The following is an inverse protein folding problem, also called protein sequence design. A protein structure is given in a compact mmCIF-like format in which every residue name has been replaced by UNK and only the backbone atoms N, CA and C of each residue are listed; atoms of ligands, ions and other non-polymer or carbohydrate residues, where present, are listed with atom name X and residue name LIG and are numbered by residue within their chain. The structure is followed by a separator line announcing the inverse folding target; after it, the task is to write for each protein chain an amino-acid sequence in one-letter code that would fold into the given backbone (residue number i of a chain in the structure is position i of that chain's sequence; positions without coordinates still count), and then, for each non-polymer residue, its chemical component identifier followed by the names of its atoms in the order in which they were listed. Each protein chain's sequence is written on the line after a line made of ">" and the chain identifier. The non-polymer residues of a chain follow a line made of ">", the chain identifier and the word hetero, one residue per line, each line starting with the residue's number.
data_IF_858610841671
#
_entry.id   IF_858610841671
#
_cell.length_a   1.000
_cell.length_b   1.000
_cell.length_c   1.000
_cell.angle_alpha   90.00
_cell.angle_beta   90.00
_cell.angle_gamma   90.00
#
_symmetry.space_group_name_H-M   'P 1'
#
loop_
_entity.id
_entity.type
_entity.pdbx_description
1 polymer ?
#
# COMPACT_ATOMS: atom_id res chain seq x y z
N UNK A 1 9.73 -15.11 -4.22
CA UNK A 1 9.96 -13.37 -4.56
C UNK A 1 10.40 -13.34 -6.13
N UNK A 2 10.27 -12.08 -6.41
CA UNK A 2 10.86 -12.05 -7.57
C UNK A 2 12.88 -11.91 -7.43
N UNK A 3 13.45 -12.35 -8.85
CA UNK A 3 14.29 -12.48 -9.10
C UNK A 3 15.04 -11.60 -9.36
N UNK A 4 14.00 -10.33 -10.25
CA UNK A 4 14.39 -9.45 -10.02
C UNK A 4 13.73 -7.91 -9.51
N UNK A 5 14.49 -7.13 -8.88
CA UNK A 5 13.93 -5.72 -8.53
C UNK A 5 12.40 -5.10 -9.80
N UNK A 6 11.80 -4.97 -8.36
CA UNK A 6 10.29 -4.55 -9.19
C UNK A 6 11.09 -2.72 -10.19
N UNK A 7 11.49 -2.56 -9.76
CA UNK A 7 12.21 -1.04 -10.07
C UNK A 7 13.13 -1.28 -11.44
N UNK A 8 13.72 -1.85 -11.19
CA UNK A 8 14.63 -2.65 -12.35
C UNK A 8 13.44 -3.03 -13.15
N UNK A 9 12.80 -4.09 -13.35
CA UNK A 9 12.01 -4.69 -13.90
C UNK A 9 10.92 -4.22 -14.84
N UNK A 10 10.54 -2.44 -14.18
CA UNK A 10 9.68 -1.28 -14.37
C UNK A 10 10.49 -0.05 -15.19
N UNK A 11 11.69 -0.08 -15.05
CA UNK A 11 12.41 0.68 -15.59
C UNK A 11 12.93 -0.02 -17.15
N UNK A 12 13.12 -0.86 -17.48
CA UNK A 12 13.76 -1.88 -18.69
C UNK A 12 12.67 -2.63 -19.42
N UNK A 13 11.44 -2.18 -18.49
CA UNK A 13 9.82 -2.83 -19.32
C UNK A 13 9.96 -4.34 -19.41
N UNK A 14 10.88 -5.05 -17.76
CA UNK A 14 11.02 -6.50 -18.07
C UNK A 14 9.47 -7.50 -17.92
N UNK A 15 9.10 -8.03 -19.11
CA UNK A 15 7.77 -8.84 -18.52
C UNK A 15 7.20 -9.77 -17.37
N UNK A 16 6.67 -10.30 -17.28
CA UNK A 16 6.12 -11.32 -16.23
C UNK A 16 7.09 -11.34 -15.05
N UNK A 17 7.61 -9.84 -13.97
CA UNK A 17 8.20 -10.24 -12.63
C UNK A 17 6.90 -9.57 -11.97
N UNK A 18 5.86 -9.02 -11.97
CA UNK A 18 4.99 -8.25 -11.34
C UNK A 18 3.89 -8.36 -12.11
N UNK A 19 2.71 -8.34 -12.05
CA UNK A 19 1.41 -7.80 -12.83
C UNK A 19 0.84 -6.51 -12.11
N UNK A 20 -0.02 -5.59 -12.92
CA UNK A 20 -0.49 -4.60 -12.24
C UNK A 20 -1.93 -4.24 -12.04
N UNK A 21 -2.28 -5.79 -11.89
CA UNK A 21 -3.36 -6.10 -11.35
C UNK A 21 -3.97 -5.99 -9.82
N UNK A 22 -3.27 -5.51 -8.76
CA UNK A 22 -3.81 -5.29 -7.27
C UNK A 22 -5.06 -4.25 -6.81
N UNK A 23 -5.87 -5.28 -6.69
CA UNK A 23 -7.60 -4.55 -6.22
C UNK A 23 -7.43 -3.46 -5.75
N UNK A 24 -8.27 -2.19 -6.09
CA UNK A 24 -8.36 -1.17 -5.26
C UNK A 24 -9.48 -1.39 -4.59
N UNK A 25 -9.92 -2.58 -4.33
CA UNK A 25 -11.04 -2.81 -3.25
C UNK A 25 -10.70 -3.96 -2.97
N UNK A 26 -10.99 -4.43 -1.61
CA UNK A 26 -11.40 -6.20 -1.01
C UNK A 26 -12.05 -6.47 -2.26
N UNK A 27 -11.77 -8.07 -2.92
CA UNK A 27 -12.54 -8.83 -4.00
C UNK A 27 -13.61 -9.46 -3.07
N UNK A 28 -13.46 -9.95 -1.88
CA UNK A 28 -14.89 -10.25 -1.43
C UNK A 28 -15.28 -9.49 0.16
N UNK A 29 -15.59 -8.36 -0.03
CA UNK A 29 -16.10 -7.93 1.13
C UNK A 29 -17.30 -8.78 2.20
N UNK A 30 -16.70 -8.42 3.68
CA UNK A 30 -17.28 -9.25 4.72
C UNK A 30 -17.11 -8.30 5.89
N UNK A 31 -17.61 -9.13 6.95
CA UNK A 31 -17.58 -8.02 8.40
C UNK A 31 -15.90 -7.99 8.86
N UNK A 32 -15.64 -7.21 8.38
CA UNK A 32 -13.82 -7.39 8.90
C UNK A 32 -13.65 -7.22 10.59
N UNK A 33 -14.71 -6.99 11.08
CA UNK A 33 -14.53 -6.96 12.74
C UNK A 33 -15.94 -7.59 12.99
N UNK A 34 -15.85 -8.84 12.75
CA UNK A 34 -16.91 -9.47 13.37
C UNK A 34 -16.57 -10.76 13.76
N UNK A 35 -16.74 -11.91 14.20
CA UNK A 35 -16.33 -13.21 14.97
C UNK A 35 -14.82 -13.33 13.97
N UNK A 36 -13.92 -14.54 14.84
CA UNK A 36 -12.67 -14.46 13.88
C UNK A 36 -13.01 -15.91 12.76
N UNK A 37 -12.32 -15.42 11.83
CA UNK A 37 -12.37 -16.45 10.31
C UNK A 37 -10.64 -17.09 10.66
N UNK A 38 -10.95 -18.46 10.90
CA UNK A 38 -9.74 -19.32 11.05
C UNK A 38 -9.40 -20.14 10.29
N UNK A 39 -10.60 -20.31 8.86
CA UNK A 39 -10.24 -21.18 7.63
C UNK A 39 -10.53 -20.44 6.37
N UNK A 40 -10.08 -21.36 5.59
CA UNK A 40 -10.48 -20.78 4.25
C UNK A 40 -9.95 -19.12 3.74
N UNK A 41 -8.72 -18.86 4.19
CA UNK A 41 -8.68 -17.87 4.15
C UNK A 41 -8.29 -17.48 2.66
N UNK A 42 -8.67 -18.14 1.56
CA UNK A 42 -8.15 -17.92 0.61
C UNK A 42 -6.68 -17.19 -0.48
N UNK A 43 -6.00 -17.36 0.48
CA UNK A 43 -4.69 -16.93 -0.27
C UNK A 43 -4.39 -17.43 -1.55
N UNK A 44 -3.55 -16.61 -2.33
CA UNK A 44 -2.92 -17.23 -3.53
C UNK A 44 -1.67 -16.29 -3.44
N UNK A 45 -0.39 -17.04 -3.81
CA UNK A 45 0.99 -16.11 -4.06
C UNK A 45 0.77 -15.54 -5.41
N UNK A 46 1.50 -14.63 -5.60
CA UNK A 46 2.03 -13.25 -6.59
C UNK A 46 2.15 -12.43 -6.27
N UNK A 47 3.18 -11.68 -7.53
CA UNK A 47 3.49 -10.30 -6.92
C UNK A 47 2.94 -9.39 -7.99
N UNK A 48 2.09 -9.08 -7.47
CA UNK A 48 1.00 -7.58 -8.11
C UNK A 48 1.50 -6.45 -7.08
N UNK A 49 1.09 -5.48 -8.02
CA UNK A 49 1.28 -4.06 -7.52
C UNK A 49 0.32 -2.99 -8.35
N UNK A 50 -0.14 -1.99 -7.20
CA UNK A 50 -1.21 -0.68 -8.41
C UNK A 50 -0.35 0.41 -8.91
N UNK A 51 -1.15 0.74 -10.16
CA UNK A 51 -0.42 1.45 -10.78
C UNK A 51 -1.28 2.75 -10.64
N UNK A 52 -0.38 3.87 -10.40
CA UNK A 52 -0.58 5.20 -10.26
C UNK A 52 -0.27 6.43 -10.99
N UNK A 53 -0.89 7.18 -11.94
CA UNK A 53 -0.49 8.05 -12.82
C UNK A 53 0.15 8.91 -11.72
N UNK A 54 1.52 9.31 -12.46
CA UNK A 54 2.16 10.93 -11.90
C UNK A 54 1.21 11.87 -11.51
N UNK A 55 1.55 12.61 -10.11
CA UNK A 55 0.78 14.24 -9.57
C UNK A 55 -0.71 13.80 -8.85
N UNK A 56 -0.98 12.05 -8.95
CA UNK A 56 -2.39 11.72 -8.67
C UNK A 56 -2.74 12.30 -7.30
N UNK A 57 -3.85 12.92 -6.34
CA UNK A 57 -3.89 12.89 -4.98
C UNK A 57 -4.82 11.37 -4.87
N UNK A 58 -3.96 10.56 -3.79
CA UNK A 58 -4.23 9.16 -3.36
C UNK A 58 -4.81 8.98 -1.97
N UNK A 59 -6.03 8.57 -1.74
CA UNK A 59 -6.66 8.29 -0.49
C UNK A 59 -6.66 7.17 -0.01
N UNK A 60 -5.73 6.35 0.67
CA UNK A 60 -5.80 4.67 1.06
C UNK A 60 -6.36 4.82 2.41
N UNK A 61 -7.47 3.68 2.45
CA UNK A 61 -8.25 3.42 3.74
C UNK A 61 -6.97 1.82 4.08
N UNK A 62 -6.71 1.75 5.16
CA UNK A 62 -6.21 0.76 5.57
C UNK A 62 -6.84 0.14 6.37
N UNK A 63 -7.76 -1.12 6.69
CA UNK A 63 -9.05 -1.70 7.40
C UNK A 63 -7.72 -3.41 7.99
N UNK A 64 -8.11 -3.13 9.34
CA UNK A 64 -7.63 -4.34 10.02
C UNK A 64 -8.66 -5.28 9.97
N UNK A 65 -8.41 -6.96 10.08
CA UNK A 65 -9.31 -7.81 9.74
C UNK A 65 -9.41 -9.04 10.52
N UNK A 66 -10.64 -9.69 10.84
CA UNK A 66 -10.52 -10.70 11.78
C UNK A 66 -9.83 -11.63 11.42
N UNK A 67 -9.00 -11.68 10.33
CA UNK A 67 -8.72 -13.54 10.02
C UNK A 67 -7.26 -13.44 10.83
N UNK A 68 -7.35 -14.99 11.30
CA UNK A 68 -6.30 -15.69 12.65
C UNK A 68 -6.60 -14.61 13.63
N UNK A 69 -6.34 -13.90 13.68
CA UNK A 69 -6.59 -12.93 14.79
C UNK A 69 -6.33 -11.83 14.74
N UNK A 70 -7.02 -10.43 15.34
CA UNK A 70 -7.11 -9.12 15.53
C UNK A 70 -5.98 -8.26 16.22
N UNK A 71 -5.39 -7.51 15.38
CA UNK A 71 -3.81 -7.07 15.65
C UNK A 71 -3.77 -5.71 14.97
N UNK A 72 -2.74 -4.95 15.76
CA UNK A 72 -2.64 -3.41 15.31
C UNK A 72 -1.59 -3.85 14.24
N UNK A 73 -1.74 -2.86 12.85
CA UNK A 73 0.24 -3.32 12.35
C UNK A 73 0.13 -2.02 11.93
N UNK A 74 1.31 -1.93 11.89
CA UNK A 74 1.86 -0.60 11.55
C UNK A 74 2.52 -0.76 9.82
N UNK A 75 1.50 0.36 9.56
CA UNK A 75 2.12 0.21 7.76
C UNK A 75 3.04 1.20 7.80
N UNK A 76 4.16 0.78 6.72
CA UNK A 76 5.02 1.80 6.06
C UNK A 76 5.21 2.15 4.57
N UNK A 77 5.20 3.25 4.19
CA UNK A 77 5.44 3.75 2.57
C UNK A 77 6.51 4.28 2.75
N UNK A 78 7.46 3.31 1.56
CA UNK A 78 8.07 3.70 1.34
C UNK A 78 8.19 5.30 0.01
N UNK A 79 9.37 5.49 0.07
CA UNK A 79 9.36 6.94 -0.82
C UNK A 79 8.07 8.30 -0.35
N UNK A 80 7.14 8.20 0.23
CA UNK A 80 6.55 9.33 0.77
C UNK A 80 6.61 9.24 2.08
N UNK A 81 6.03 10.54 2.62
CA UNK A 81 5.55 10.63 3.65
C UNK A 81 4.11 11.02 3.41
N UNK A 82 3.36 10.70 4.21
CA UNK A 82 1.64 10.77 4.38
C UNK A 82 0.83 11.19 5.10
N UNK A 83 -0.76 12.23 5.20
CA UNK A 83 -1.30 12.51 6.10
C UNK A 83 -2.11 11.72 6.73
N UNK A 84 -2.20 11.11 7.96
CA UNK A 84 -3.43 10.76 8.30
C UNK A 84 -4.42 11.31 8.61
N UNK A 85 -5.37 10.97 7.73
CA UNK A 85 -6.68 12.47 7.84
C UNK A 85 -8.12 11.30 8.70
N UNK A 86 -7.36 10.08 8.93
CA UNK A 86 -8.57 9.96 10.31
C UNK A 86 -8.66 8.27 10.72
N UNK A 87 -9.11 7.93 11.52
CA UNK A 87 -8.51 6.29 12.10
C UNK A 87 -9.90 6.32 12.95
N UNK A 88 -10.86 5.08 12.83
CA UNK A 88 -11.70 4.65 13.61
C UNK A 88 -11.29 3.35 14.22
N UNK A 89 -12.65 2.87 14.59
CA UNK A 89 -12.92 1.20 15.15
C UNK A 89 -14.00 0.80 14.24
N UNK A 90 -13.84 -0.78 14.09
CA UNK A 90 -15.05 -1.36 13.19
C UNK A 90 -14.25 -1.35 11.62
N UNK A 91 -16.06 -1.44 11.04
CA UNK A 91 -15.62 -1.04 9.47
C UNK A 91 -15.79 -0.04 9.14
N UNK A 92 -15.06 0.60 8.44
CA UNK A 92 -14.62 2.33 7.90
C UNK A 92 -16.19 2.14 6.82
N UNK A 93 -16.99 2.87 6.95
CA UNK A 93 -18.23 3.36 6.24
C UNK A 93 -17.73 4.41 5.78
N UNK A 94 -17.57 4.53 4.51
CA UNK A 94 -17.40 5.26 3.30
C UNK A 94 -18.37 6.34 3.04
N UNK A 95 -19.55 6.40 3.65
CA UNK A 95 -20.66 7.59 3.75
C UNK A 95 -20.30 8.22 5.01
N UNK A 96 -19.85 8.10 6.20
CA UNK A 96 -19.86 8.28 7.18
C UNK A 96 -19.15 8.95 8.11
N UNK A 97 -17.49 7.87 7.96
CA UNK A 97 -16.68 7.72 8.69
C UNK A 97 -15.47 9.41 7.52
N UNK A 98 -15.65 9.54 6.45
CA UNK A 98 -15.10 11.00 6.09
C UNK A 98 -15.30 12.34 6.43
N UNK A 99 -16.56 12.87 6.88
CA UNK A 99 -17.27 13.67 7.67
C UNK A 99 -16.61 14.14 8.91
N UNK A 100 -15.90 12.81 9.47
CA UNK A 100 -14.87 12.85 11.04
C UNK A 100 -13.12 13.40 10.24
N UNK A 101 -12.87 13.26 8.72
CA UNK A 101 -11.48 13.43 8.94
C UNK A 101 -10.51 15.10 9.27
N UNK A 102 -9.33 14.94 9.78
CA UNK A 102 -8.98 16.07 9.98
C UNK A 102 -8.51 16.53 8.73
N UNK A 103 -8.57 17.03 8.04
CA UNK A 103 -8.79 17.78 6.54
C UNK A 103 -7.77 19.35 7.45
N UNK A 104 -7.24 19.60 8.59
CA UNK A 104 -6.77 21.20 8.51
C UNK A 104 -5.61 21.05 8.89
N UNK A 105 -4.96 19.65 9.77
CA UNK A 105 -3.70 19.69 11.07
C UNK A 105 -3.76 18.03 10.83
N UNK A 106 -3.51 17.17 9.74
CA UNK A 106 -3.23 16.15 10.20
C UNK A 106 -2.10 15.85 9.98
N UNK A 107 -1.41 14.28 11.06
CA UNK A 107 0.02 14.19 11.25
C UNK A 107 0.47 13.76 9.75
N UNK A 108 1.53 14.46 9.75
CA UNK A 108 2.49 13.88 8.46
C UNK A 108 3.48 12.74 8.87
N UNK A 109 3.36 11.33 8.49
CA UNK A 109 4.01 10.28 8.64
C UNK A 109 4.57 9.43 7.60
N UNK A 110 5.64 8.92 8.17
CA UNK A 110 5.98 7.52 6.85
C UNK A 110 4.89 6.03 7.31
N UNK A 111 4.86 6.18 8.32
CA UNK A 111 4.34 4.70 8.93
C UNK A 111 2.94 5.04 9.91
N UNK A 112 2.16 4.23 10.31
CA UNK A 112 1.37 4.59 10.77
C UNK A 112 0.27 3.23 11.31
N UNK A 113 0.04 2.93 12.59
CA UNK A 113 -1.24 2.03 13.18
C UNK A 113 -2.08 1.80 12.44
N UNK A 114 -2.41 0.76 11.81
CA UNK A 114 -4.40 0.17 12.06
C UNK A 114 -4.63 0.09 13.07
N UNK A 115 -5.70 0.57 13.80
CA UNK A 115 -5.58 -0.43 15.20
C UNK A 115 -6.54 -1.69 14.82
N UNK A 116 -6.44 -2.14 16.14
CA UNK A 116 -6.86 -3.52 16.39
C UNK A 116 -8.25 -3.42 15.84
N UNK A 117 -8.36 -4.17 14.79
CA UNK A 117 -10.35 -4.34 14.51
C UNK A 117 -10.74 -3.12 14.22
N UNK A 118 -10.02 -1.97 13.24
CA UNK A 118 -10.07 -0.64 12.86
C UNK A 118 -9.85 -0.13 11.95
N UNK A 119 -9.36 1.04 11.40
CA UNK A 119 -9.31 1.35 10.49
C UNK A 119 -8.46 2.86 10.17
N UNK A 120 -7.50 2.88 9.28
CA UNK A 120 -6.94 4.53 9.38
C UNK A 120 -6.85 5.03 7.84
N UNK A 121 -7.18 6.17 7.40
CA UNK A 121 -7.20 6.36 6.26
C UNK A 121 -6.06 7.55 6.51
N UNK A 122 -5.06 7.37 5.06
CA UNK A 122 -3.96 8.31 4.71
C UNK A 122 -4.17 8.88 3.27
N UNK A 123 -3.45 9.81 3.16
CA UNK A 123 -3.64 11.04 1.85
C UNK A 123 -2.24 11.17 1.29
N UNK A 124 -1.72 11.15 0.48
CA UNK A 124 -0.26 11.93 -0.03
C UNK A 124 -0.66 11.90 -1.22
N UNK A 125 0.29 12.83 -2.16
CA UNK A 125 0.49 13.03 -3.56
C UNK A 125 1.68 11.91 -4.33
N UNK A 126 1.05 11.38 -5.32
CA UNK A 126 1.66 10.35 -5.75
C UNK A 126 2.49 10.98 -7.45
N UNK A 127 3.74 12.17 -6.19
CA UNK A 127 4.58 12.89 -7.03
C UNK A 127 6.10 12.48 -7.11
N UNK A 128 6.43 11.33 -6.66
CA UNK A 128 7.84 10.39 -6.87
C UNK A 128 7.26 9.55 -8.02
N UNK A 129 7.95 9.67 -9.29
CA UNK A 129 7.97 8.51 -9.90
C UNK A 129 8.88 7.12 -9.56
N UNK A 130 8.44 5.90 -9.58
CA UNK A 130 9.26 4.84 -9.62
C UNK A 130 8.43 3.57 -8.77
N UNK A 131 9.26 3.02 -8.35
CA UNK A 131 8.29 1.81 -7.11
C UNK A 131 8.23 1.71 -5.63
N UNK A 132 7.64 1.90 -5.43
CA UNK A 132 7.55 2.13 -3.84
C UNK A 132 6.72 0.95 -3.11
N UNK A 133 7.83 0.23 -2.41
CA UNK A 133 7.22 -0.54 -1.34
C UNK A 133 6.34 -0.20 -0.23
N UNK A 134 5.25 -1.32 -0.11
CA UNK A 134 3.58 -0.60 1.14
C UNK A 134 4.08 -1.81 2.26
N UNK A 135 4.17 -2.27 2.82
CA UNK A 135 4.27 -3.52 4.01
C UNK A 135 3.88 -2.64 5.52
N UNK A 136 3.46 -3.49 6.39
CA UNK A 136 3.51 -4.01 7.52
C UNK A 136 5.09 -4.30 7.91
N UNK A 137 5.27 -3.08 8.66
CA UNK A 137 6.67 -3.04 9.95
C UNK A 137 6.43 -4.48 10.99
N UNK A 138 6.00 -5.35 10.73
CA UNK A 138 6.68 -6.21 11.66
C UNK A 138 6.76 -6.98 10.33
N UNK A 139 8.23 -7.99 10.64
CA UNK A 139 9.09 -8.01 9.53
C UNK A 139 8.65 -9.68 9.46
N UNK A 140 7.60 -10.65 10.41
CA UNK A 140 7.08 -11.75 10.14
C UNK A 140 5.59 -11.60 9.32
N UNK A 141 5.23 -10.60 9.28
CA UNK A 141 3.78 -10.36 8.57
C UNK A 141 4.10 -10.04 6.86
N UNK A 142 5.76 -9.24 6.88
CA UNK A 142 6.12 -9.05 5.40
C UNK A 142 6.41 -10.20 4.77
N UNK A 143 7.01 -10.71 5.66
CA UNK A 143 7.41 -12.46 5.42
C UNK A 143 6.37 -13.30 5.13
N UNK A 144 5.32 -13.25 5.57
CA UNK A 144 3.73 -14.20 4.96
C UNK A 144 3.34 -13.45 3.74
N UNK A 145 3.48 -12.03 3.10
CA UNK A 145 3.16 -11.28 2.19
C UNK A 145 1.99 -10.07 2.83
N UNK A 146 1.97 -9.34 3.92
CA UNK A 146 1.53 -8.18 3.97
C UNK A 146 2.08 -7.32 3.60
N UNK A 147 2.09 -7.21 2.29
CA UNK A 147 2.79 -6.09 1.36
C UNK A 147 2.35 -6.00 -0.54
N UNK A 148 2.64 -4.87 -0.88
CA UNK A 148 2.34 -4.83 -1.96
C UNK A 148 3.36 -3.29 -2.46
N UNK A 149 3.51 -2.55 -3.66
CA UNK A 149 4.11 -1.97 -3.86
C UNK A 149 2.96 -0.99 -5.10
N UNK A 150 3.24 0.31 -5.14
CA UNK A 150 2.95 1.35 -6.01
C UNK A 150 3.83 1.45 -7.19
N UNK A 151 3.66 1.10 -8.66
CA UNK A 151 3.82 1.74 -9.63
C UNK A 151 3.68 3.36 -9.87
N UNK A 152 4.60 4.45 -9.46
CA UNK A 152 3.92 5.77 -10.22
C UNK A 152 4.62 5.81 -10.96
N UNK A 153 3.88 6.30 -12.43
CA UNK A 153 4.56 6.56 -13.39
C UNK A 153 5.64 7.99 -13.69
N UNK A 154 5.85 7.89 -14.83
CA UNK A 154 6.54 9.36 -14.99
C UNK A 154 5.12 10.04 -15.56
N UNK A 155 6.34 11.99 -15.24
CA UNK A 155 5.24 12.67 -15.72
C UNK A 155 5.07 13.09 -17.11
N UNK A 156 4.95 14.67 -17.21
CA UNK A 156 5.14 14.75 -18.55
C UNK A 156 6.97 15.91 -18.59
N UNK A 157 7.48 15.96 -17.55
CA UNK A 157 8.93 16.72 -17.46
C UNK A 157 9.72 15.91 -17.40
N UNK A 158 11.24 16.36 -17.51
CA UNK A 158 12.31 15.55 -17.66
C UNK A 158 12.66 15.25 -16.05
N UNK A 159 12.55 15.71 -15.45
CA UNK A 159 12.37 16.42 -13.60
C UNK A 159 11.49 15.44 -13.54
N UNK A 160 10.29 14.83 -13.55
CA UNK A 160 8.85 14.12 -13.68
C UNK A 160 9.56 12.81 -13.70
N UNK A 161 10.68 12.38 -14.02
CA UNK A 161 11.00 10.32 -14.76
C UNK A 161 11.87 9.88 -13.44
N UNK A 162 11.84 8.99 -13.70
CA UNK A 162 12.76 7.73 -12.66
C UNK A 162 14.14 8.19 -13.63
N UNK A 163 15.44 8.11 -12.58
CA UNK A 163 16.42 8.24 -13.32
C UNK A 163 16.83 6.52 -13.97
N UNK A 164 18.00 7.17 -14.41
CA UNK A 164 18.46 5.73 -14.98
C UNK A 164 19.20 5.22 -13.80
N UNK A 165 19.34 3.55 -13.50
CA UNK A 165 19.91 2.95 -12.63
C UNK A 165 21.40 3.34 -13.05
N UNK A 166 22.06 3.77 -11.43
CA UNK A 166 23.30 3.81 -11.17
C UNK A 166 24.33 2.48 -12.15
N UNK A 167 25.96 3.30 -12.73
CA UNK A 167 26.54 1.71 -13.15
C UNK A 167 26.59 0.45 -12.20
N UNK A 168 26.73 0.94 -11.14
CA UNK A 168 27.29 -0.03 -10.31
C UNK A 168 25.97 -1.01 -9.65
N UNK A 169 24.92 -0.62 -9.97
CA UNK A 169 23.74 -1.70 -9.59
C UNK A 169 23.78 -3.03 -9.23
N UNK A 170 24.03 -3.60 -7.97
CA UNK A 170 24.14 -5.21 -7.81
C UNK A 170 23.60 -5.88 -8.95
N UNK A 171 24.27 -6.68 -9.50
CA UNK A 171 23.28 -7.81 -10.06
C UNK A 171 22.33 -8.29 -9.63
N UNK A 172 21.10 -8.73 -9.80
CA UNK A 172 20.01 -9.88 -9.00
C UNK A 172 20.76 -11.56 -8.68
#
# INVERSE_FOLDING_TARGET
>A
MPQIGLLQAHYFNIKGVFRLDFPDNPPTPFNYTGAPLTANLGTTLGTRVSKIAYNSTVQLVLQDTNLLTVESHPFHLHGYNFFVVGTGIGNFDPKRDPAKFNLVDPPERNTVGVPTGGWTAIRFRADNPGVWFMHCHLELHTGWGLKTAFVVENGKLPDQSILPPPKDLPPC
#
